data_IF_793519101766
#
_entry.id   IF_793519101766
#
_cell.length_a   1.000
_cell.length_b   1.000
_cell.length_c   1.000
_cell.angle_alpha   90.00
_cell.angle_beta   90.00
_cell.angle_gamma   90.00
#
_symmetry.space_group_name_H-M   'P 1'
#
loop_
_entity.id
_entity.type
_entity.pdbx_description
1 polymer ?
#
# COMPACT_ATOMS: atom_id res chain seq x y z
N UNK A 1 -12.58 5.82 -29.87
CA UNK A 1 -12.57 4.77 -28.76
C UNK A 1 -13.71 3.88 -27.99
N UNK A 2 -13.71 2.98 -27.92
CA UNK A 2 -15.06 2.11 -27.67
C UNK A 2 -14.76 2.53 -25.63
N UNK A 3 -16.12 2.82 -25.27
CA UNK A 3 -16.37 2.26 -23.67
C UNK A 3 -16.37 0.65 -23.55
N UNK A 4 -15.28 0.25 -22.61
CA UNK A 4 -15.04 -1.01 -22.15
C UNK A 4 -15.42 -1.98 -20.66
N UNK A 5 -15.85 -2.39 -20.70
CA UNK A 5 -16.31 -2.88 -19.43
C UNK A 5 -14.82 -3.79 -18.53
N UNK A 6 -14.36 -3.38 -17.42
CA UNK A 6 -13.04 -3.89 -17.02
C UNK A 6 -13.38 -4.95 -15.93
N UNK A 7 -12.80 -6.47 -16.58
CA UNK A 7 -13.66 -7.20 -15.88
C UNK A 7 -11.91 -7.93 -15.14
N UNK A 8 -12.75 -7.92 -13.68
CA UNK A 8 -11.23 -8.21 -12.86
C UNK A 8 -11.41 -10.07 -12.32
N UNK A 9 -10.69 -10.83 -12.55
CA UNK A 9 -10.81 -11.95 -12.60
C UNK A 9 -11.27 -12.08 -11.25
N UNK A 10 -11.40 -13.12 -10.31
CA UNK A 10 -11.56 -13.34 -8.87
C UNK A 10 -10.36 -14.90 -9.16
N UNK A 11 -9.10 -14.99 -8.82
CA UNK A 11 -8.63 -15.97 -8.72
C UNK A 11 -8.34 -16.34 -7.16
N UNK A 12 -9.45 -16.00 -6.56
CA UNK A 12 -9.35 -16.41 -4.83
C UNK A 12 -8.82 -17.87 -4.45
N UNK A 13 -10.19 -18.51 -5.44
CA UNK A 13 -9.89 -20.42 -5.33
C UNK A 13 -9.25 -21.00 -5.35
N UNK A 14 -8.21 -20.60 -6.21
CA UNK A 14 -6.74 -20.79 -7.23
C UNK A 14 -5.74 -20.70 -6.65
N UNK A 15 -5.45 -19.84 -6.27
CA UNK A 15 -3.70 -19.18 -5.49
C UNK A 15 -3.78 -19.56 -4.30
N UNK A 16 -2.75 -20.73 -3.87
CA UNK A 16 -2.43 -21.03 -2.66
C UNK A 16 -1.08 -19.96 -2.45
N UNK A 17 -1.25 -19.28 -0.68
CA UNK A 17 -0.43 -18.49 -0.55
C UNK A 17 1.15 -19.61 -0.67
N UNK A 18 2.18 -18.67 -1.05
CA UNK A 18 3.51 -19.21 -1.27
C UNK A 18 4.33 -19.79 0.19
N UNK A 19 4.77 -20.71 0.36
CA UNK A 19 5.63 -21.14 1.32
C UNK A 19 6.65 -20.50 1.60
N UNK A 20 7.81 -19.39 0.43
CA UNK A 20 8.61 -19.17 0.32
C UNK A 20 8.82 -17.65 -0.64
N UNK A 21 8.89 -16.45 -0.50
CA UNK A 21 9.24 -15.65 -1.16
C UNK A 21 11.00 -15.14 -1.14
N UNK A 22 11.30 -14.92 -2.40
CA UNK A 22 12.99 -14.54 -2.14
C UNK A 22 12.67 -13.24 -2.03
N UNK A 23 14.12 -12.64 -1.35
CA UNK A 23 14.64 -11.61 -1.04
C UNK A 23 14.88 -11.03 -1.57
N UNK A 24 15.59 -9.41 -2.17
CA UNK A 24 16.11 -9.14 -3.36
C UNK A 24 17.46 -9.48 -3.75
N UNK A 25 18.37 -10.83 -2.93
CA UNK A 25 19.12 -11.39 -2.96
C UNK A 25 19.62 -12.88 -3.51
N UNK A 26 17.63 -13.16 -3.73
CA UNK A 26 17.20 -14.48 -3.90
C UNK A 26 17.46 -15.12 -3.17
N UNK A 27 17.41 -15.24 -1.76
CA UNK A 27 17.44 -15.89 -0.72
C UNK A 27 15.96 -16.32 -0.37
N UNK A 28 15.53 -17.14 0.00
CA UNK A 28 14.38 -17.75 0.35
C UNK A 28 14.16 -16.93 1.91
N UNK A 29 13.06 -16.51 1.95
CA UNK A 29 12.46 -16.23 2.99
C UNK A 29 11.14 -16.77 3.38
N UNK A 30 10.38 -17.90 4.52
CA UNK A 30 9.42 -18.63 4.45
C UNK A 30 8.21 -17.66 4.81
N UNK A 31 7.16 -17.66 4.71
CA UNK A 31 5.89 -16.68 4.56
C UNK A 31 5.25 -17.18 5.47
N UNK A 32 5.38 -16.89 6.35
CA UNK A 32 4.20 -17.09 8.05
C UNK A 32 2.85 -17.21 6.94
N UNK A 33 2.04 -18.01 7.34
CA UNK A 33 0.47 -17.52 6.97
C UNK A 33 -0.19 -17.31 8.15
N UNK A 34 -1.18 -16.15 7.51
CA UNK A 34 -2.25 -15.50 8.51
C UNK A 34 -3.43 -15.30 7.53
N UNK A 35 -4.71 -14.60 7.72
CA UNK A 35 -5.77 -14.12 7.27
C UNK A 35 -5.47 -13.04 6.89
N UNK A 36 -4.36 -12.01 7.41
CA UNK A 36 -4.09 -10.46 6.50
C UNK A 36 -2.89 -11.26 5.23
N UNK A 37 -2.04 -12.07 5.63
CA UNK A 37 -1.01 -12.35 4.24
C UNK A 37 -2.35 -13.58 3.14
N UNK A 38 -3.15 -13.90 3.23
CA UNK A 38 -3.96 -14.80 2.42
C UNK A 38 -4.45 -13.31 1.55
N UNK A 39 -5.29 -12.71 2.21
CA UNK A 39 -5.75 -11.52 1.89
C UNK A 39 -4.76 -10.79 1.12
N UNK A 40 -3.89 -10.45 1.42
CA UNK A 40 -2.55 -9.70 0.47
C UNK A 40 -2.21 -10.40 -0.43
N UNK A 41 -2.42 -11.47 -0.47
CA UNK A 41 -1.74 -12.50 -1.44
C UNK A 41 -2.72 -13.09 -2.59
N UNK A 42 -4.09 -12.91 -2.34
CA UNK A 42 -5.21 -12.79 -3.30
C UNK A 42 -5.56 -11.49 -3.64
N UNK A 43 -5.11 -10.55 -3.45
CA UNK A 43 -5.31 -8.75 -3.85
C UNK A 43 -4.09 -8.79 -4.75
N UNK A 44 -2.91 -9.25 -4.60
CA UNK A 44 -1.81 -9.54 -5.16
C UNK A 44 -1.90 -10.04 -6.95
N UNK A 45 -2.53 -11.62 -6.54
CA UNK A 45 -2.57 -12.19 -7.98
C UNK A 45 -4.30 -11.85 -8.62
N UNK A 46 -4.70 -10.82 -8.02
CA UNK A 46 -5.98 -10.86 -8.95
C UNK A 46 -5.74 -9.45 -9.34
N UNK A 47 -4.75 -8.29 -9.04
CA UNK A 47 -4.10 -7.12 -10.28
C UNK A 47 -4.28 -7.21 -11.86
N UNK A 48 -5.02 -6.42 -11.91
CA UNK A 48 -4.51 -6.27 -13.24
C UNK A 48 -4.26 -4.81 -13.58
N UNK A 49 -3.34 -4.50 -14.53
CA UNK A 49 -2.58 -3.55 -15.53
C UNK A 49 -3.58 -3.12 -16.49
N UNK A 50 -4.28 -1.56 -15.91
CA UNK A 50 -5.57 -0.89 -17.05
C UNK A 50 -4.25 -0.17 -18.16
N UNK A 51 -3.89 0.60 -17.82
CA UNK A 51 -2.99 1.42 -18.57
C UNK A 51 -1.95 2.41 -18.11
N UNK A 52 -1.00 2.72 -18.81
CA UNK A 52 -0.01 3.83 -17.85
C UNK A 52 0.90 2.57 -16.68
N UNK A 53 0.92 4.03 -15.59
CA UNK A 53 0.89 3.33 -14.20
C UNK A 53 -0.20 2.72 -13.19
N UNK A 54 -1.50 2.53 -13.94
CA UNK A 54 -2.41 2.18 -13.12
C UNK A 54 -3.24 1.06 -13.36
N UNK A 55 -3.83 0.78 -12.16
CA UNK A 55 -3.76 -1.03 -12.06
C UNK A 55 -4.97 -0.86 -11.02
N UNK A 56 -5.84 -2.46 -11.00
CA UNK A 56 -6.71 -2.42 -9.86
C UNK A 56 -6.63 -3.85 -9.65
N UNK A 57 -7.22 -4.36 -8.55
CA UNK A 57 -7.53 -5.39 -7.60
C UNK A 57 -8.81 -5.55 -7.32
N UNK A 58 -8.81 -6.90 -6.87
CA UNK A 58 -10.43 -7.25 -6.09
C UNK A 58 -9.88 -7.72 -5.23
N UNK A 59 -10.63 -7.79 -4.24
CA UNK A 59 -11.14 -8.86 -2.91
C UNK A 59 -12.38 -8.75 -2.67
N UNK A 60 -13.78 -9.93 -2.49
CA UNK A 60 -14.48 -10.04 -2.43
C UNK A 60 -15.81 -8.93 -3.56
N UNK A 61 -16.36 -8.08 -2.64
CA UNK A 61 -17.31 -7.26 -3.40
C UNK A 61 -16.32 -5.72 -3.36
N UNK A 62 -15.20 -5.24 -3.09
CA UNK A 62 -14.20 -4.63 -3.46
C UNK A 62 -13.43 -4.55 -4.67
N UNK A 63 -13.54 -4.09 -5.30
CA UNK A 63 -12.06 -3.26 -5.98
C UNK A 63 -11.53 -2.26 -5.77
N UNK A 64 -9.75 -1.97 -6.07
CA UNK A 64 -9.14 -1.58 -4.83
C UNK A 64 -8.17 -0.61 -6.38
N UNK A 65 -8.18 0.43 -6.51
CA UNK A 65 -8.08 1.18 -7.64
C UNK A 65 -6.71 1.80 -7.20
N UNK A 66 -5.46 2.10 -7.89
CA UNK A 66 -4.15 2.46 -7.55
C UNK A 66 -3.60 2.93 -8.99
N UNK A 67 -2.71 4.20 -8.57
CA UNK A 67 -1.94 4.35 -10.20
C UNK A 67 -0.38 4.87 -9.13
N UNK A 68 1.02 4.06 -10.06
CA UNK A 68 2.05 3.86 -9.24
C UNK A 68 2.45 5.66 -8.90
N UNK A 69 2.26 6.57 -9.53
CA UNK A 69 2.73 7.75 -9.01
C UNK A 69 1.70 8.59 -8.53
N UNK A 70 0.61 8.28 -7.36
CA UNK A 70 0.14 8.88 -7.13
C UNK A 70 0.03 8.06 -5.84
N UNK A 71 -0.49 9.16 -4.55
CA UNK A 71 -0.54 9.02 -3.10
C UNK A 71 -1.77 7.86 -2.80
N UNK A 72 -2.99 8.12 -3.30
CA UNK A 72 -4.26 7.73 -3.09
C UNK A 72 -4.46 6.15 -3.43
N UNK A 73 -4.90 5.25 -2.20
CA UNK A 73 -5.24 4.01 -2.56
C UNK A 73 -6.78 4.37 -2.75
N UNK A 74 -7.86 4.14 -3.50
CA UNK A 74 -9.10 3.96 -3.90
C UNK A 74 -9.86 2.85 -3.96
N UNK A 75 -11.06 2.54 -3.50
CA UNK A 75 -11.76 1.57 -3.80
C UNK A 75 -13.41 1.91 -3.64
N UNK A 76 -13.48 0.84 -4.62
CA UNK A 76 -15.44 0.87 -4.96
C UNK A 76 -16.20 -0.27 -4.73
N UNK A 77 -17.59 -0.30 -4.40
CA UNK A 77 -18.08 -1.67 -4.31
C UNK A 77 -18.70 -2.23 -5.66
N UNK A 78 -17.94 -3.79 -5.89
CA UNK A 78 -18.48 -4.00 -7.28
C UNK A 78 -20.28 -4.59 -6.99
N UNK A 79 -20.60 -4.78 -6.14
CA UNK A 79 -22.42 -4.76 -6.05
C UNK A 79 -22.79 -3.92 -6.29
N UNK A 80 -22.11 -2.66 -6.33
CA UNK A 80 -22.88 -1.12 -7.00
C UNK A 80 -22.74 -0.57 -7.79
N UNK A 81 -21.04 -0.80 -8.51
CA UNK A 81 -20.61 -0.31 -9.44
C UNK A 81 -19.76 -0.90 -10.09
N UNK A 82 -19.85 -0.99 -11.68
CA UNK A 82 -19.11 -1.48 -12.75
C UNK A 82 -18.06 -0.89 -13.37
N UNK A 83 -16.71 -0.78 -13.09
CA UNK A 83 -15.63 -0.33 -13.85
C UNK A 83 -15.85 -0.71 -15.19
N UNK A 84 -15.80 0.79 -15.92
CA UNK A 84 -15.44 0.61 -17.06
C UNK A 84 -14.50 2.15 -17.91
N UNK A 85 -13.71 1.79 -18.98
CA UNK A 85 -12.52 2.61 -19.78
C UNK A 85 -12.52 2.83 -20.97
N UNK A 86 -12.08 4.24 -20.80
CA UNK A 86 -12.00 4.76 -22.65
C UNK A 86 -11.10 5.48 -22.91
N UNK A 87 -10.13 4.70 -23.54
CA UNK A 87 -8.65 5.92 -23.45
C UNK A 87 -8.19 5.82 -22.08
N UNK A 88 -7.50 6.70 -21.47
CA UNK A 88 -6.85 7.08 -20.29
C UNK A 88 -8.00 7.41 -19.66
N UNK A 89 -9.56 7.07 -19.37
CA UNK A 89 -10.04 7.36 -18.68
C UNK A 89 -10.86 6.25 -18.06
N UNK A 90 -11.21 6.72 -16.58
CA UNK A 90 -11.91 5.11 -16.02
C UNK A 90 -13.17 6.04 -15.60
N UNK A 91 -14.02 4.78 -15.47
CA UNK A 91 -15.35 5.50 -15.35
C UNK A 91 -15.66 4.14 -14.24
N UNK A 92 -16.81 4.28 -13.30
CA UNK A 92 -18.12 3.82 -12.32
C UNK A 92 -19.41 4.10 -12.99
N UNK A 93 -19.74 2.97 -12.99
CA UNK A 93 -21.35 2.78 -13.91
C UNK A 93 -22.16 2.04 -12.77
N UNK A 94 -23.54 3.05 -12.25
CA UNK A 94 -24.15 2.05 -11.41
C UNK A 94 -24.99 1.34 -11.76
N UNK A 95 -25.40 0.30 -11.08
CA UNK A 95 -25.75 -1.06 -11.58
C UNK A 95 -26.88 -0.82 -11.25
N UNK A 96 -27.88 -0.30 -10.44
CA UNK A 96 -29.03 -0.14 -10.06
C UNK A 96 -29.64 0.81 -11.07
N UNK A 97 -28.45 1.84 -11.70
CA UNK A 97 -29.22 3.45 -12.45
C UNK A 97 -28.20 3.23 -13.60
N UNK A 98 -28.23 2.85 -14.37
CA UNK A 98 -26.77 2.44 -15.53
C UNK A 98 -27.05 3.25 -16.33
N UNK A 99 -27.87 4.57 -17.07
CA UNK A 99 -27.47 6.01 -17.24
C UNK A 99 -26.38 6.96 -16.05
N UNK A 100 -26.67 6.71 -15.03
CA UNK A 100 -25.36 7.46 -14.11
C UNK A 100 -23.98 6.67 -14.46
N UNK A 101 -22.98 7.32 -15.18
CA UNK A 101 -21.75 7.33 -15.35
C UNK A 101 -21.48 8.74 -14.91
N UNK A 102 -20.18 8.11 -13.78
CA UNK A 102 -18.97 9.16 -13.03
C UNK A 102 -17.87 8.74 -13.66
N UNK A 103 -17.06 9.65 -14.15
CA UNK A 103 -15.45 9.88 -14.24
C UNK A 103 -14.41 9.67 -13.09
N UNK A 104 -14.08 8.76 -13.02
CA UNK A 104 -13.40 8.33 -11.44
C UNK A 104 -11.78 8.44 -11.53
N UNK A 105 -11.50 8.39 -13.00
CA UNK A 105 -9.86 8.81 -13.12
C UNK A 105 -9.96 9.55 -14.67
N UNK A 106 -9.22 10.60 -14.33
CA UNK A 106 -8.94 11.96 -15.80
C UNK A 106 -8.02 12.85 -15.31
N UNK A 107 -6.86 12.82 -16.62
CA UNK A 107 -6.18 13.70 -16.70
C UNK A 107 -4.65 13.51 -15.63
N UNK A 108 -4.11 12.24 -15.20
CA UNK A 108 -3.38 11.79 -14.66
C UNK A 108 -3.89 12.18 -12.34
N UNK A 109 -4.99 12.03 -12.19
CA UNK A 109 -5.48 11.71 -11.24
C UNK A 109 -7.07 10.98 -10.82
N UNK A 110 -7.11 10.65 -9.60
CA UNK A 110 -8.16 10.07 -9.08
C UNK A 110 -9.36 10.97 -8.52
N UNK A 111 -10.18 11.19 -9.25
CA UNK A 111 -11.46 11.96 -8.94
C UNK A 111 -12.19 10.96 -7.88
N UNK A 112 -11.53 11.80 -6.80
CA UNK A 112 -12.43 11.30 -5.23
C UNK A 112 -13.79 11.95 -4.92
N UNK A 113 -14.92 10.66 -4.95
CA UNK A 113 -16.40 11.22 -4.59
C UNK A 113 -17.10 11.15 -3.25
N UNK A 114 -17.73 12.13 -3.13
CA UNK A 114 -18.88 12.06 -1.76
C UNK A 114 -19.80 11.07 -2.06
N UNK A 115 -19.99 10.81 -1.41
CA UNK A 115 -20.74 9.13 -1.37
C UNK A 115 -20.59 8.14 -1.38
N UNK A 116 -19.50 7.27 -1.88
CA UNK A 116 -19.62 5.90 -2.19
C UNK A 116 -19.15 5.70 -3.17
N UNK A 117 -18.79 5.85 -4.38
CA UNK A 117 -18.41 6.17 -5.65
C UNK A 117 -17.13 5.44 -5.83
N UNK A 118 -16.31 6.26 -5.43
CA UNK A 118 -14.94 5.93 -5.15
C UNK A 118 -14.56 6.50 -3.61
N UNK A 119 -14.19 5.55 -3.48
CA UNK A 119 -13.56 6.28 -2.06
C UNK A 119 -12.50 6.45 -1.54
N UNK A 120 -11.69 7.44 -0.78
CA UNK A 120 -9.94 7.43 -0.69
C UNK A 120 -10.36 6.18 1.10
N UNK A 121 -9.12 5.68 1.21
CA UNK A 121 -9.02 5.46 2.62
C UNK A 121 -9.16 6.71 3.71
N UNK A 122 -9.71 6.37 4.33
CA UNK A 122 -10.40 7.23 5.32
C UNK A 122 -10.21 7.09 7.08
N UNK A 123 -10.33 5.24 7.24
CA UNK A 123 -9.29 5.04 8.41
C UNK A 123 -8.13 5.48 8.51
N UNK A 124 -7.49 4.83 10.11
CA UNK A 124 -6.22 5.33 10.51
C UNK A 124 -5.79 3.98 11.86
N UNK A 125 -4.97 3.98 11.14
CA UNK A 125 -4.15 2.61 12.12
C UNK A 125 -2.57 2.92 12.59
N UNK A 126 -2.15 2.15 13.39
CA UNK A 126 -0.53 2.63 13.95
C UNK A 126 -0.79 3.83 14.70
N UNK A 127 -1.32 3.87 15.70
CA UNK A 127 -1.17 5.14 16.69
C UNK A 127 -2.22 5.97 16.08
N UNK A 128 -2.59 6.15 14.96
CA UNK A 128 -3.05 7.08 14.23
C UNK A 128 -2.08 7.45 13.17
N UNK A 129 -1.07 6.91 12.86
CA UNK A 129 -0.08 7.70 11.86
C UNK A 129 -0.37 7.17 10.28
N UNK A 130 -0.81 6.02 10.07
CA UNK A 130 -1.35 5.61 8.99
C UNK A 130 -2.44 5.15 8.32
N UNK A 131 -2.87 6.00 6.92
CA UNK A 131 -4.14 5.78 6.16
C UNK A 131 -4.34 3.88 6.00
N UNK A 132 -5.54 3.37 6.58
CA UNK A 132 -5.60 2.22 5.67
C UNK A 132 -7.33 1.83 5.16
N UNK A 133 -7.62 0.58 5.04
CA UNK A 133 -8.55 -0.15 4.91
C UNK A 133 -9.03 -1.39 5.72
N UNK A 134 -9.78 -1.68 6.42
CA UNK A 134 -10.50 -2.30 6.44
C UNK A 134 -10.90 -3.18 5.30
N UNK A 135 -10.31 -4.59 5.30
CA UNK A 135 -10.23 -5.60 4.09
C UNK A 135 -11.28 -6.19 3.96
N UNK A 136 -11.53 -6.88 5.75
CA UNK A 136 -12.84 -7.75 5.51
C UNK A 136 -12.63 -8.39 7.09
N UNK A 137 -14.16 -8.26 7.56
CA UNK A 137 -13.95 -8.21 9.08
C UNK A 137 -13.14 -7.10 9.95
N UNK A 138 -11.98 -7.68 10.67
CA UNK A 138 -10.81 -7.14 11.21
C UNK A 138 -9.79 -7.17 10.58
N UNK A 139 -9.22 -7.55 9.31
CA UNK A 139 -7.94 -7.55 8.72
C UNK A 139 -7.88 -6.42 8.32
N UNK A 140 -6.94 -5.34 8.80
CA UNK A 140 -6.64 -4.13 7.93
C UNK A 140 -5.25 -4.06 7.47
N UNK A 141 -5.32 -3.85 6.27
CA UNK A 141 -4.06 -3.33 5.55
C UNK A 141 -3.86 -1.92 5.34
N UNK A 142 -2.78 -1.50 5.66
CA UNK A 142 -2.30 0.16 5.44
C UNK A 142 -1.70 0.34 4.15
N UNK A 143 -2.46 1.85 4.19
CA UNK A 143 -2.00 1.95 2.23
C UNK A 143 -0.87 1.73 1.80
N UNK A 144 0.34 2.06 2.45
CA UNK A 144 1.62 2.15 1.72
C UNK A 144 1.98 0.50 1.86
N UNK A 145 1.78 -0.39 2.66
CA UNK A 145 1.32 -2.03 2.79
C UNK A 145 0.72 -2.20 1.54
N UNK A 146 -0.08 -2.39 0.91
CA UNK A 146 -1.27 -2.29 -0.15
C UNK A 146 -0.29 -2.08 -1.36
N UNK A 147 -0.07 -0.65 -1.82
CA UNK A 147 0.64 -0.07 -2.24
C UNK A 147 2.39 -0.40 -2.63
N UNK A 148 3.21 -0.52 -1.55
CA UNK A 148 4.15 -1.67 -1.89
C UNK A 148 4.26 -3.03 -2.48
N UNK A 149 2.69 -3.71 -2.05
CA UNK A 149 2.28 -5.13 -2.53
C UNK A 149 2.33 -4.87 -4.10
N UNK A 150 1.52 -3.75 -4.27
CA UNK A 150 0.84 -3.81 -5.75
C UNK A 150 1.93 -3.71 -6.65
N UNK A 151 3.15 -2.75 -6.05
CA UNK A 151 4.34 -1.55 -6.89
C UNK A 151 5.85 -3.02 -6.92
N UNK A 152 5.97 -3.59 -5.92
CA UNK A 152 7.31 -4.53 -5.43
C UNK A 152 6.91 -6.13 -5.78
N UNK A 153 5.31 -6.44 -5.73
CA UNK A 153 5.28 -8.11 -5.51
C UNK A 153 5.16 -8.71 -4.63
N UNK A 154 5.50 -9.77 -5.03
CA UNK A 154 6.05 -10.77 -3.84
C UNK A 154 6.40 -10.36 -2.63
N UNK A 155 7.61 -9.97 -2.61
CA UNK A 155 8.67 -9.09 -1.98
C UNK A 155 7.67 -8.19 -0.64
N UNK A 156 7.38 -7.73 -1.01
CA UNK A 156 6.11 -6.80 -0.19
C UNK A 156 5.30 -7.40 0.58
N UNK A 157 5.20 -9.20 0.86
CA UNK A 157 4.23 -9.62 1.04
C UNK A 157 5.54 -9.90 2.88
N UNK A 158 6.96 -9.84 2.06
CA UNK A 158 7.26 -10.54 3.74
C UNK A 158 7.20 -9.27 4.70
N UNK A 159 6.82 -7.78 4.32
CA UNK A 159 6.33 -6.54 5.04
C UNK A 159 4.97 -6.52 5.79
N UNK A 160 3.88 -8.10 5.45
CA UNK A 160 2.88 -7.48 5.46
C UNK A 160 2.63 -8.57 6.79
N UNK A 161 1.66 -8.76 7.91
CA UNK A 161 1.33 -9.84 8.80
C UNK A 161 1.85 -9.64 10.32
N UNK A 162 2.42 -10.92 10.69
CA UNK A 162 2.89 -11.08 12.14
C UNK A 162 4.21 -11.50 11.75
N UNK A 163 5.43 -11.09 12.76
CA UNK A 163 6.44 -11.98 12.88
C UNK A 163 7.17 -11.64 11.72
N UNK A 164 6.75 -10.37 10.97
CA UNK A 164 7.66 -10.06 9.84
C UNK A 164 9.30 -9.46 10.29
N UNK A 165 9.66 -9.90 8.96
CA UNK A 165 11.34 -9.44 9.45
C UNK A 165 11.84 -8.36 8.57
N UNK A 166 10.64 -7.96 7.68
CA UNK A 166 10.58 -6.82 6.89
C UNK A 166 10.18 -5.96 7.00
N UNK A 167 9.95 -4.76 6.76
CA UNK A 167 8.85 -3.72 6.75
C UNK A 167 9.02 -2.45 5.75
N UNK A 168 7.46 -2.08 4.95
CA UNK A 168 7.53 -0.90 4.20
C UNK A 168 7.99 0.59 5.04
N UNK A 169 8.99 0.83 4.34
CA UNK A 169 9.74 2.41 4.60
C UNK A 169 9.11 3.46 4.02
N UNK A 170 9.32 4.85 4.35
CA UNK A 170 8.88 5.81 3.24
C UNK A 170 10.15 6.16 3.45
N UNK A 171 10.63 6.59 2.25
CA UNK A 171 12.10 7.23 1.99
C UNK A 171 12.35 8.84 3.01
N UNK A 172 11.39 9.42 2.21
CA UNK A 172 11.07 10.44 2.51
C UNK A 172 11.13 10.95 4.42
N UNK A 173 10.31 9.61 5.34
CA UNK A 173 9.76 9.98 6.42
C UNK A 173 8.53 10.05 6.54
N UNK A 174 7.62 10.93 5.46
CA UNK A 174 6.26 11.39 5.65
C UNK A 174 5.05 10.12 4.95
N UNK A 175 4.94 9.23 6.43
CA UNK A 175 3.76 8.68 6.09
C UNK A 175 2.32 8.92 5.28
N UNK A 176 2.66 9.99 4.76
CA UNK A 176 1.23 10.40 4.07
C UNK A 176 1.57 10.40 2.49
N UNK A 177 2.93 10.33 2.06
CA UNK A 177 3.46 10.29 0.63
C UNK A 177 3.46 8.89 0.45
N UNK A 178 2.53 8.20 0.04
CA UNK A 178 2.60 6.22 -0.35
C UNK A 178 3.03 6.64 -2.12
N UNK A 179 3.26 7.55 -2.35
CA UNK A 179 3.60 7.20 -3.88
C UNK A 179 4.96 5.96 -4.04
N UNK A 180 4.80 4.94 -5.67
CA UNK A 180 5.39 3.23 -4.85
C UNK A 180 7.00 4.03 -5.00
N UNK A 181 7.26 5.29 -5.88
CA UNK A 181 8.63 5.50 -5.38
C UNK A 181 9.32 5.74 -4.33
N UNK A 182 8.13 6.11 -3.20
CA UNK A 182 8.89 7.03 -1.93
C UNK A 182 8.54 5.95 -0.74
N UNK A 183 8.24 4.72 -1.42
CA UNK A 183 8.28 3.52 -0.47
C UNK A 183 9.24 2.54 -0.55
N UNK A 184 9.60 1.55 0.20
CA UNK A 184 10.95 0.58 0.04
C UNK A 184 10.46 -0.45 0.68
N UNK A 185 10.76 -2.07 0.57
CA UNK A 185 10.93 -2.97 1.30
C UNK A 185 11.91 -3.50 1.95
N UNK A 186 12.16 -2.65 3.48
CA UNK A 186 13.83 -3.21 4.26
C UNK A 186 13.62 -4.09 5.44
N UNK A 187 14.79 -4.76 5.69
CA UNK A 187 14.63 -5.08 6.77
C UNK A 187 14.20 -4.35 7.58
N UNK A 188 13.79 -4.96 9.06
CA UNK A 188 13.28 -4.10 10.05
C UNK A 188 14.40 -3.23 10.82
N UNK A 189 15.82 -3.94 10.45
CA UNK A 189 17.05 -2.79 11.14
C UNK A 189 17.29 -1.77 9.98
N UNK A 190 17.19 -2.52 8.75
CA UNK A 190 17.77 -1.14 7.63
C UNK A 190 16.94 0.09 8.14
N UNK A 191 15.56 -0.28 8.33
CA UNK A 191 14.42 0.60 8.80
C UNK A 191 14.78 1.49 9.68
N UNK A 192 15.02 1.10 10.84
CA UNK A 192 15.38 1.63 11.78
C UNK A 192 16.81 3.01 11.65
N UNK A 193 17.65 1.95 11.11
CA UNK A 193 19.09 2.62 10.92
C UNK A 193 18.66 3.84 9.74
N UNK A 194 17.92 3.88 9.11
CA UNK A 194 17.17 4.83 7.61
C UNK A 194 16.36 6.01 8.53
N UNK A 195 15.34 5.29 10.18
CA UNK A 195 14.85 6.43 10.69
C UNK A 195 15.49 7.30 11.35
N UNK A 196 16.77 6.70 12.13
CA UNK A 196 17.84 6.95 13.12
C UNK A 196 18.82 8.41 12.45
N UNK A 197 18.93 7.63 11.13
CA UNK A 197 20.02 8.37 9.99
C UNK A 197 19.70 9.81 9.06
N UNK A 198 18.41 9.84 8.65
CA UNK A 198 17.59 10.41 7.73
C UNK A 198 16.40 10.97 8.27
N UNK A 199 15.70 10.38 9.18
CA UNK A 199 14.30 11.09 9.68
C UNK A 199 14.37 11.77 10.88
N UNK A 200 14.68 11.15 11.54
CA UNK A 200 14.85 11.92 12.62
C UNK A 200 16.06 13.52 13.06
N UNK A 201 15.36 14.48 13.09
CA UNK A 201 15.53 15.81 13.68
C UNK A 201 16.25 14.89 15.37
N UNK A 202 17.73 14.33 15.03
CA UNK A 202 17.95 13.58 16.33
C UNK A 202 18.75 15.18 16.93
N UNK A 203 17.58 15.30 18.13
CA UNK A 203 18.13 16.52 18.88
C UNK A 203 19.82 16.04 19.24
N UNK A 204 21.11 16.68 19.32
CA UNK A 204 21.87 16.46 19.56
C UNK A 204 22.41 16.20 21.09
N UNK A 205 21.86 17.36 21.91
CA UNK A 205 21.77 17.48 23.19
C UNK A 205 20.30 17.16 23.56
N UNK A 206 20.29 16.18 24.55
CA UNK A 206 18.88 15.83 25.56
C UNK A 206 19.23 15.86 27.22
N UNK A 207 18.24 15.83 27.50
CA UNK A 207 18.58 15.99 28.99
C UNK A 207 18.21 14.89 29.46
N UNK A 208 18.97 14.37 30.47
CA UNK A 208 18.67 12.87 31.27
C UNK A 208 19.02 13.23 32.56
N UNK A 209 18.03 12.72 33.76
CA UNK A 209 18.23 13.11 34.87
C UNK A 209 18.85 14.03 35.44
N UNK A 210 18.62 15.40 35.26
CA UNK A 210 18.75 16.72 34.88
C UNK A 210 19.86 17.28 34.27
N UNK A 211 20.18 16.62 33.10
CA UNK A 211 22.15 17.13 32.84
C UNK A 211 21.88 16.80 30.87
N UNK A 212 22.04 18.12 30.61
CA UNK A 212 22.14 18.15 29.39
C UNK A 212 23.40 16.99 28.84
N UNK A 213 23.04 15.83 28.11
CA UNK A 213 24.14 15.02 27.51
C UNK A 213 24.48 15.18 26.13
N UNK A 214 25.10 14.71 25.39
CA UNK A 214 24.97 14.48 23.81
C UNK A 214 24.35 12.88 23.85
N UNK A 215 23.36 13.05 22.89
CA UNK A 215 22.33 11.97 22.98
C UNK A 215 23.19 10.63 22.46
N UNK A 216 22.64 9.99 23.63
CA UNK A 216 23.64 8.37 23.43
C UNK A 216 23.29 7.66 22.26
N UNK A 217 22.22 8.32 21.86
CA UNK A 217 21.89 7.22 20.50
C UNK A 217 22.76 7.94 19.01
N UNK A 218 23.44 8.53 19.60
CA UNK A 218 24.29 9.28 18.29
C UNK A 218 26.08 8.61 18.48
N UNK A 219 26.43 8.36 19.60
CA UNK A 219 27.38 7.63 19.93
C UNK A 219 27.43 6.08 19.12
N UNK A 220 26.84 6.14 18.44
CA UNK A 220 26.35 4.85 17.41
C UNK A 220 26.94 4.85 15.96
N UNK A 221 27.05 6.29 16.05
CA UNK A 221 27.10 7.23 14.25
C UNK A 221 28.84 7.69 14.33
N UNK A 222 29.49 7.34 15.23
CA UNK A 222 31.03 7.93 15.18
C UNK A 222 31.53 8.35 14.22
N UNK A 223 31.02 7.14 13.02
CA UNK A 223 31.88 7.61 11.67
C UNK A 223 31.22 9.19 10.70
N UNK A 224 29.92 9.71 11.17
CA UNK A 224 29.76 10.97 10.20
C UNK A 224 30.58 12.18 11.23
N UNK A 225 31.17 11.75 11.85
CA UNK A 225 31.89 13.00 12.74
C UNK A 225 33.66 13.11 12.34
N UNK A 226 33.90 12.53 11.95
CA UNK A 226 35.55 11.78 11.72
C UNK A 226 35.86 12.64 10.40
#
# INVERSE_FOLDING_TARGET
MVLSLVVVPDKTEISKLPEFVNNYEGVPIPVIPNSKMEVSWQLLVNTVHLFDQVYVTRYKNYSFLYDRNQSPLTRFNNNKFDLYIKGKTLYLRNKNHPEELRKVYLDGEFIITKKNWLMQSGQRAGNGRYKCFTLFKNIIIRDHQLIALLAYGEIALLAIGVDRVYEVNHIDGNHENNISSNLEVVTIDANREHKNRYVREINLLVCRKGEIIINPVLSKYSEIFA
#
